data_IF_378107646665
#
_entry.id   IF_378107646665
#
_cell.length_a   1.000
_cell.length_b   1.000
_cell.length_c   1.000
_cell.angle_alpha   90.00
_cell.angle_beta   90.00
_cell.angle_gamma   90.00
#
_symmetry.space_group_name_H-M   'P 1'
#
loop_
_entity.id
_entity.type
_entity.pdbx_description
1 polymer ?
#
# COMPACT_ATOMS: atom_id res chain seq x y z
N UNK A 1 21.43 -13.27 -8.63
CA UNK A 1 20.19 -12.94 -7.17
C UNK A 1 19.14 -12.55 -7.99
N UNK A 2 18.72 -11.42 -9.35
CA UNK A 2 18.05 -11.16 -10.03
C UNK A 2 16.78 -12.17 -10.35
N UNK A 3 17.39 -13.10 -11.06
CA UNK A 3 16.38 -14.59 -11.85
C UNK A 3 15.65 -15.26 -10.68
N UNK A 4 16.10 -15.16 -9.62
CA UNK A 4 15.24 -15.90 -8.60
C UNK A 4 14.42 -15.52 -7.65
N UNK A 5 14.11 -14.14 -8.08
CA UNK A 5 13.29 -13.61 -7.33
C UNK A 5 12.52 -13.17 -8.29
N UNK A 6 12.61 -13.34 -9.52
CA UNK A 6 11.64 -12.70 -11.00
C UNK A 6 11.01 -13.94 -11.31
N UNK A 7 11.21 -15.54 -11.29
CA UNK A 7 10.86 -16.52 -10.99
C UNK A 7 9.77 -16.69 -10.05
N UNK A 8 10.14 -15.98 -8.51
CA UNK A 8 9.59 -15.76 -7.59
C UNK A 8 7.85 -15.17 -7.40
N UNK A 9 8.19 -14.20 -8.33
CA UNK A 9 7.57 -13.57 -8.73
C UNK A 9 6.55 -13.97 -9.61
N UNK A 10 7.12 -14.83 -10.59
CA UNK A 10 6.11 -15.31 -11.89
C UNK A 10 5.01 -16.57 -11.47
N UNK A 11 6.03 -16.70 -10.00
CA UNK A 11 4.88 -17.95 -9.49
C UNK A 11 4.08 -17.19 -9.00
N UNK A 12 4.29 -16.39 -7.51
CA UNK A 12 3.10 -15.89 -6.85
C UNK A 12 1.94 -15.07 -8.39
N UNK A 13 1.98 -15.06 -9.32
CA UNK A 13 1.51 -14.25 -9.87
C UNK A 13 0.54 -15.82 -10.26
N UNK A 14 1.06 -16.45 -11.23
CA UNK A 14 0.28 -17.64 -11.74
C UNK A 14 -0.42 -18.52 -10.72
N UNK A 15 -0.05 -18.87 -9.46
CA UNK A 15 -0.29 -19.29 -8.48
C UNK A 15 -2.00 -19.12 -7.96
N UNK A 16 -1.75 -17.74 -7.68
CA UNK A 16 -2.50 -16.60 -6.82
C UNK A 16 -3.08 -15.31 -7.68
N UNK A 17 -1.73 -14.61 -7.40
CA UNK A 17 -2.48 -13.12 -7.61
C UNK A 17 -3.10 -13.05 -8.74
N UNK A 18 -3.13 -13.54 -10.04
CA UNK A 18 -4.02 -13.39 -11.24
C UNK A 18 -5.32 -14.24 -10.94
N UNK A 19 -5.68 -15.32 -10.11
CA UNK A 19 -7.13 -15.39 -9.77
C UNK A 19 -7.67 -14.80 -8.67
N UNK A 20 -7.30 -13.96 -8.43
CA UNK A 20 -7.91 -12.98 -7.02
C UNK A 20 -9.17 -12.20 -7.89
N UNK A 21 -10.29 -12.43 -7.66
CA UNK A 21 -10.97 -11.28 -8.81
C UNK A 21 -10.92 -9.67 -8.12
N UNK A 22 -10.37 -9.46 -6.95
CA UNK A 22 -10.19 -8.02 -6.85
C UNK A 22 -8.88 -7.62 -7.97
N UNK A 23 -7.81 -8.65 -7.94
CA UNK A 23 -6.79 -7.67 -8.75
C UNK A 23 -6.79 -8.15 -10.37
N UNK A 24 -7.83 -8.93 -10.67
CA UNK A 24 -8.33 -9.20 -12.01
C UNK A 24 -9.05 -7.82 -12.62
N UNK A 25 -10.04 -7.65 -11.58
CA UNK A 25 -11.29 -6.73 -11.60
C UNK A 25 -10.87 -5.58 -11.83
N UNK A 26 -9.79 -5.17 -10.93
CA UNK A 26 -9.06 -3.78 -10.94
C UNK A 26 -8.26 -3.50 -11.73
N UNK A 27 -7.43 -4.72 -12.56
CA UNK A 27 -6.44 -4.24 -13.77
C UNK A 27 -7.41 -3.96 -14.91
N UNK A 28 -8.10 -4.85 -14.99
CA UNK A 28 -8.95 -4.88 -16.20
C UNK A 28 -10.33 -3.99 -16.20
N UNK A 29 -11.11 -3.59 -15.29
CA UNK A 29 -11.58 -1.95 -15.14
C UNK A 29 -11.36 -0.68 -16.21
N UNK A 30 -11.94 -0.84 -16.92
CA UNK A 30 -11.95 0.15 -18.49
C UNK A 30 -12.36 1.57 -17.49
N UNK A 31 -13.46 1.48 -16.73
CA UNK A 31 -13.92 2.77 -16.08
C UNK A 31 -13.21 2.76 -14.64
N UNK A 32 -11.86 1.90 -13.98
CA UNK A 32 -11.67 2.56 -13.19
C UNK A 32 -10.54 3.82 -13.39
N UNK A 33 -10.36 4.78 -14.32
CA UNK A 33 -10.26 6.14 -14.70
C UNK A 33 -11.27 6.90 -14.19
N UNK A 34 -12.73 6.47 -15.31
CA UNK A 34 -13.57 7.07 -15.19
C UNK A 34 -14.58 7.24 -13.35
N UNK A 35 -14.05 6.18 -12.53
CA UNK A 35 -14.52 6.00 -10.95
C UNK A 35 -14.01 7.74 -10.08
N UNK A 36 -13.10 8.37 -11.13
CA UNK A 36 -12.06 9.56 -10.15
C UNK A 36 -12.92 10.56 -9.53
N UNK A 37 -14.26 10.59 -9.07
CA UNK A 37 -14.82 11.66 -8.60
C UNK A 37 -15.30 11.46 -7.23
N UNK A 38 -15.63 10.65 -6.36
CA UNK A 38 -16.05 9.83 -5.29
C UNK A 38 -15.41 9.86 -4.06
N UNK A 39 -13.49 9.44 -4.45
CA UNK A 39 -12.51 8.51 -3.62
C UNK A 39 -11.64 9.96 -2.94
N UNK A 40 -11.85 11.25 -3.45
CA UNK A 40 -11.11 12.46 -3.84
C UNK A 40 -9.98 12.51 -2.03
N UNK A 41 -11.39 12.55 -0.97
CA UNK A 41 -11.07 12.93 0.80
C UNK A 41 -9.76 11.72 0.73
N UNK A 42 -10.02 10.55 0.48
CA UNK A 42 -8.81 9.40 0.95
C UNK A 42 -7.41 9.28 -0.35
N UNK A 43 -7.41 9.93 -1.41
CA UNK A 43 -6.28 10.44 -2.47
C UNK A 43 -5.61 11.61 -1.77
N UNK A 44 -6.17 12.41 -0.97
CA UNK A 44 -6.19 13.69 -0.59
C UNK A 44 -5.00 12.97 0.72
N UNK A 45 -5.64 12.15 1.44
CA UNK A 45 -5.48 12.26 3.16
C UNK A 45 -4.59 11.06 2.83
N UNK A 46 -4.50 10.19 2.46
CA UNK A 46 -3.13 8.57 2.27
C UNK A 46 -2.68 8.24 3.25
N UNK A 47 -2.82 8.65 4.75
CA UNK A 47 -2.75 8.52 5.89
C UNK A 47 -3.14 7.47 6.57
N UNK A 48 -2.43 6.61 7.74
CA UNK A 48 -2.30 5.77 8.36
C UNK A 48 -2.19 6.67 9.87
N UNK A 49 -3.12 6.52 10.66
CA UNK A 49 -3.06 6.79 12.32
C UNK A 49 -2.59 5.77 12.62
N UNK A 50 -1.52 5.88 13.23
CA UNK A 50 -0.73 4.87 15.03
C UNK A 50 -1.90 5.13 15.94
N UNK A 51 -2.29 3.88 16.14
CA UNK A 51 -3.31 3.89 17.76
C UNK A 51 -2.65 3.83 18.84
N UNK A 52 -1.13 3.54 18.47
CA UNK A 52 -0.71 3.49 19.56
C UNK A 52 0.48 4.90 20.08
N UNK A 53 0.52 5.63 19.02
CA UNK A 53 1.65 6.84 19.03
C UNK A 53 0.71 7.82 18.87
N UNK A 54 -0.49 8.13 18.07
CA UNK A 54 -0.74 9.24 17.48
C UNK A 54 -0.06 9.59 15.75
N UNK A 55 0.41 9.25 15.68
CA UNK A 55 1.56 9.69 14.68
C UNK A 55 0.72 8.93 13.72
N UNK A 56 0.87 10.32 12.43
CA UNK A 56 0.42 9.51 10.82
C UNK A 56 1.44 9.43 9.67
N UNK A 57 1.11 8.81 9.23
CA UNK A 57 2.27 8.17 7.97
C UNK A 57 2.04 8.42 6.76
N UNK A 58 2.05 9.19 5.88
CA UNK A 58 1.56 9.20 4.66
C UNK A 58 2.21 8.23 3.57
N UNK A 59 1.29 8.13 2.50
CA UNK A 59 1.87 6.94 2.05
C UNK A 59 2.72 7.69 0.59
N UNK A 60 4.01 7.12 0.56
CA UNK A 60 5.11 7.88 -0.49
C UNK A 60 4.30 7.63 -1.94
N UNK A 61 3.79 8.68 -1.89
CA UNK A 61 3.28 8.59 -3.70
C UNK A 61 3.03 10.39 -4.20
N UNK A 62 2.95 11.00 -5.73
CA UNK A 62 3.24 12.16 -5.83
C UNK A 62 1.92 12.90 -5.91
N UNK A 63 0.73 12.29 -5.42
CA UNK A 63 -0.56 12.48 -5.15
C UNK A 63 -0.86 13.15 -4.12
N UNK A 64 0.34 12.34 -2.52
CA UNK A 64 -0.10 12.30 -1.45
C UNK A 64 0.65 13.69 -0.40
N UNK A 65 0.20 14.07 0.27
CA UNK A 65 0.36 14.93 1.30
C UNK A 65 1.94 14.19 2.01
N UNK A 66 2.61 13.50 1.56
CA UNK A 66 4.20 12.83 1.59
C UNK A 66 5.33 14.03 1.61
N UNK A 67 5.84 14.37 2.78
CA UNK A 67 6.72 15.27 3.27
C UNK A 67 8.36 14.99 2.37
N UNK A 68 8.74 13.69 1.58
CA UNK A 68 9.87 13.49 1.10
C UNK A 68 9.93 14.04 -0.11
N UNK A 69 10.76 14.00 -0.94
CA UNK A 69 11.12 14.26 -1.97
C UNK A 69 11.31 12.84 -2.90
N UNK A 70 10.80 12.24 -4.11
CA UNK A 70 10.69 11.51 -4.42
C UNK A 70 10.71 11.68 -6.34
N UNK A 71 11.49 12.35 -6.52
CA UNK A 71 11.69 12.69 -8.41
C UNK A 71 11.75 11.48 -9.00
N UNK A 72 12.89 10.77 -8.50
CA UNK A 72 12.84 9.25 -9.78
C UNK A 72 12.10 7.73 -9.20
N UNK A 73 11.63 6.81 -9.96
CA UNK A 73 11.33 5.69 -9.73
C UNK A 73 12.34 4.92 -8.56
N UNK A 74 13.34 5.56 -8.76
CA UNK A 74 15.03 4.76 -8.15
C UNK A 74 15.08 5.49 -6.94
N UNK A 75 14.32 6.71 -6.57
CA UNK A 75 13.91 6.60 -5.03
C UNK A 75 12.72 6.29 -4.26
N UNK A 76 11.77 6.62 -5.08
CA UNK A 76 9.73 6.09 -5.03
C UNK A 76 9.96 5.11 -4.57
N UNK A 77 10.53 3.99 -5.14
CA UNK A 77 10.47 2.52 -4.92
C UNK A 77 10.92 1.93 -3.85
N UNK A 78 12.27 2.30 -3.00
CA UNK A 78 12.41 2.11 -1.88
C UNK A 78 11.91 2.83 -0.63
N UNK A 79 11.48 3.82 -0.68
CA UNK A 79 10.19 4.49 0.18
C UNK A 79 9.21 4.19 0.50
N UNK A 80 8.08 3.49 -0.62
CA UNK A 80 7.52 2.66 -0.59
C UNK A 80 7.45 1.33 -0.39
N UNK A 81 8.67 0.59 -0.28
CA UNK A 81 9.10 -0.64 0.18
C UNK A 81 8.81 -0.46 1.51
N UNK A 82 9.28 0.73 2.02
CA UNK A 82 9.79 0.77 3.19
C UNK A 82 8.21 0.96 3.89
N UNK A 83 7.43 1.85 3.69
CA UNK A 83 6.14 2.27 4.16
C UNK A 83 5.51 0.83 4.24
N UNK A 84 5.30 0.32 2.95
CA UNK A 84 4.57 -0.79 2.65
C UNK A 84 4.83 -2.58 4.01
N UNK A 85 6.19 -2.56 3.83
CA UNK A 85 6.92 -3.98 4.51
C UNK A 85 7.62 -3.39 5.87
N UNK A 86 8.20 -2.63 5.99
CA UNK A 86 9.43 -2.18 6.89
C UNK A 86 8.39 -1.48 8.39
N UNK A 87 7.62 -0.39 7.82
CA UNK A 87 6.93 0.42 8.79
C UNK A 87 6.23 -0.56 9.11
N UNK A 88 5.96 -0.15 11.25
CA UNK A 88 5.09 -0.55 11.48
C UNK A 88 4.02 0.33 12.28
N UNK A 89 2.77 0.05 12.72
CA UNK A 89 1.79 0.86 13.03
C UNK A 89 1.13 0.17 14.32
N UNK A 90 0.77 0.86 14.98
CA UNK A 90 -0.51 0.28 16.17
C UNK A 90 -1.48 0.24 15.42
N UNK A 91 -2.48 -0.90 15.72
CA UNK A 91 -3.35 -1.15 14.74
C UNK A 91 -5.07 -1.47 16.42
N UNK A 92 -5.63 -0.90 16.36
CA UNK A 92 -6.57 -0.57 17.70
C UNK A 92 -7.70 -1.68 16.92
N UNK A 93 -7.54 -3.24 17.93
CA UNK A 93 -8.44 -3.98 17.93
C UNK A 93 -9.55 -3.78 18.99
N UNK A 94 -10.49 -5.22 18.60
CA UNK A 94 -12.39 -4.57 18.91
C UNK A 94 -11.91 -4.56 20.46
N UNK A 95 -11.07 -5.29 21.25
CA UNK A 95 -11.29 -5.67 22.38
C UNK A 95 -10.14 -3.98 23.15
N UNK A 96 -10.49 -3.23 22.48
CA UNK A 96 -9.26 -1.95 23.07
C UNK A 96 -7.72 -2.26 23.22
N UNK A 97 -7.01 -2.97 22.71
CA UNK A 97 -5.84 -3.32 22.51
C UNK A 97 -5.12 -2.67 21.09
N UNK A 98 -3.88 -2.42 21.89
CA UNK A 98 -3.16 -1.60 20.06
C UNK A 98 -2.06 -2.64 20.05
N UNK A 99 -2.09 -3.50 18.63
CA UNK A 99 -1.28 -4.45 18.39
C UNK A 99 -0.34 -3.86 17.21
N UNK A 100 0.87 -4.03 17.10
CA UNK A 100 2.02 -3.44 16.12
C UNK A 100 1.47 -4.46 15.16
N UNK A 101 1.22 -4.04 13.72
CA UNK A 101 1.51 -4.54 12.59
C UNK A 101 2.29 -3.78 11.22
N UNK A 102 2.22 -4.73 10.47
CA UNK A 102 2.75 -3.95 9.12
C UNK A 102 2.22 -3.74 8.32
N UNK A 103 2.51 -2.57 7.85
CA UNK A 103 1.05 -1.52 7.12
C UNK A 103 0.57 -2.58 5.62
N UNK A 104 1.47 -3.39 5.10
CA UNK A 104 0.48 -4.32 4.21
C UNK A 104 0.09 -5.52 4.47
N UNK A 105 -0.40 -5.65 5.88
CA UNK A 105 -1.22 -6.35 6.88
C UNK A 105 -2.75 -5.46 6.70
N UNK A 106 -2.56 -4.10 6.55
CA UNK A 106 -3.82 -4.05 6.61
C UNK A 106 -4.93 -4.06 5.39
N UNK A 107 -4.45 -4.15 4.66
CA UNK A 107 -5.06 -4.51 2.90
C UNK A 107 -5.60 -5.57 2.62
N UNK A 108 -5.85 -6.71 3.95
CA UNK A 108 -6.53 -7.96 4.18
C UNK A 108 -7.75 -7.29 4.84
#
# INVERSE_FOLDING_TARGET
AGDSLEMALRRAWADDLSRRHAVGGFLQDRLVGSKRLISMPDRITNKVVDAGTGATHARPSAISVYEGDMPTVTEWWPAWKEYMFALRVGRRMRDGRVEQTALCSLLE
#
